data_IF_967802124181
#
_entry.id   IF_967802124181
#
_cell.length_a   1.000
_cell.length_b   1.000
_cell.length_c   1.000
_cell.angle_alpha   90.00
_cell.angle_beta   90.00
_cell.angle_gamma   90.00
#
_symmetry.space_group_name_H-M   'P 1'
#
loop_
_entity.id
_entity.type
_entity.pdbx_description
1 polymer ?
#
# COMPACT_ATOMS: atom_id res chain seq x y z
N UNK A 1 -33.89 15.38 -3.39
CA UNK A 1 -32.39 15.50 -3.62
C UNK A 1 -31.69 15.39 -2.09
N UNK A 2 -30.43 15.01 -1.95
CA UNK A 2 -29.48 14.10 -2.49
C UNK A 2 -29.49 12.84 -2.70
N UNK A 3 -29.28 11.95 -3.33
CA UNK A 3 -28.50 10.48 -3.08
C UNK A 3 -27.18 11.10 -2.34
N UNK A 4 -26.69 10.76 -1.59
CA UNK A 4 -25.05 10.76 -1.16
C UNK A 4 -24.45 9.75 -1.83
N UNK A 5 -23.70 10.18 -2.72
CA UNK A 5 -22.64 9.61 -3.66
C UNK A 5 -22.23 8.83 -2.39
N UNK A 6 -22.02 6.97 -2.84
CA UNK A 6 -21.35 6.44 -2.19
C UNK A 6 -20.07 7.18 -2.64
N UNK A 7 -19.17 7.41 -1.80
CA UNK A 7 -17.79 7.94 -1.73
C UNK A 7 -16.83 6.55 -2.08
N UNK A 8 -16.87 5.98 -3.12
CA UNK A 8 -16.17 5.01 -2.95
C UNK A 8 -15.04 5.82 -3.21
N UNK A 9 -14.42 5.64 -2.21
CA UNK A 9 -12.81 5.99 -1.85
C UNK A 9 -12.29 4.76 -3.29
N UNK A 10 -10.96 5.03 -3.43
CA UNK A 10 -10.44 4.21 -4.52
C UNK A 10 -10.09 3.65 -3.58
N UNK A 11 -10.31 1.86 -3.36
CA UNK A 11 -9.96 1.29 -1.83
C UNK A 11 -8.21 0.75 -2.52
N UNK A 12 -7.60 1.42 -2.09
CA UNK A 12 -6.13 1.09 -2.40
C UNK A 12 -5.53 0.27 -1.45
N UNK A 13 -5.13 -1.09 -1.52
CA UNK A 13 -4.99 -1.75 -0.53
C UNK A 13 -3.40 -1.71 -0.48
N UNK A 14 -3.26 -1.70 0.57
CA UNK A 14 -1.33 -2.11 1.08
C UNK A 14 -1.46 -3.77 1.17
N UNK A 15 -0.33 -4.03 0.67
CA UNK A 15 0.00 -5.26 0.33
C UNK A 15 1.22 -5.20 1.60
N UNK A 16 1.88 -6.15 2.04
CA UNK A 16 3.40 -6.39 2.69
C UNK A 16 3.76 -7.77 2.32
N UNK A 17 4.61 -7.78 2.04
CA UNK A 17 5.24 -9.30 2.04
C UNK A 17 6.17 -8.96 1.33
N UNK A 18 7.18 -10.30 1.22
CA UNK A 18 8.88 -10.63 0.62
C UNK A 18 8.47 -10.47 -0.78
N UNK A 19 9.13 -10.22 -1.81
CA UNK A 19 9.08 -9.86 -3.36
C UNK A 19 10.30 -11.88 -3.25
N UNK A 20 9.27 -12.33 -4.16
CA UNK A 20 9.42 -13.71 -4.22
C UNK A 20 9.99 -13.61 -5.73
N UNK A 21 9.39 -12.77 -6.75
CA UNK A 21 9.71 -12.84 -8.03
C UNK A 21 9.76 -11.33 -8.73
N UNK A 22 10.75 -10.49 -9.26
CA UNK A 22 10.61 -9.24 -9.66
C UNK A 22 10.56 -9.51 -11.22
N UNK A 23 9.54 -8.90 -12.30
CA UNK A 23 9.91 -8.58 -13.54
C UNK A 23 9.50 -7.56 -13.90
N UNK A 24 11.00 -6.99 -14.09
CA UNK A 24 11.32 -5.30 -14.27
C UNK A 24 10.82 -5.03 -16.19
N UNK A 25 10.66 -5.72 -16.64
CA UNK A 25 10.10 -5.67 -18.33
C UNK A 25 8.64 -5.51 -18.23
N UNK A 26 8.48 -7.16 -17.97
CA UNK A 26 7.13 -7.14 -17.99
C UNK A 26 6.02 -6.28 -17.08
N UNK A 27 6.39 -5.24 -16.25
CA UNK A 27 5.96 -4.43 -14.65
C UNK A 27 5.65 -5.23 -13.98
N UNK A 28 5.92 -7.01 -13.77
CA UNK A 28 5.58 -7.62 -12.44
C UNK A 28 5.67 -7.64 -11.42
N UNK A 29 5.06 -7.97 -10.43
CA UNK A 29 5.49 -8.28 -8.76
C UNK A 29 4.47 -9.43 -8.23
N UNK A 30 5.61 -10.28 -8.13
CA UNK A 30 5.22 -11.51 -6.78
C UNK A 30 5.76 -11.49 -5.51
N UNK A 31 4.69 -11.03 -4.66
CA UNK A 31 4.87 -10.56 -3.36
C UNK A 31 4.31 -11.78 -2.50
N UNK A 32 4.72 -12.84 -1.45
CA UNK A 32 4.46 -13.45 -0.70
C UNK A 32 2.65 -14.81 -1.75
N UNK A 33 3.68 -14.95 -2.84
CA UNK A 33 3.08 -15.63 -3.62
C UNK A 33 1.73 -14.92 -4.64
N UNK A 34 1.81 -14.22 -4.37
CA UNK A 34 0.62 -12.99 -4.94
C UNK A 34 1.11 -11.76 -6.25
N UNK A 35 0.96 -12.38 -7.73
CA UNK A 35 1.31 -11.30 -8.93
C UNK A 35 0.34 -10.01 -8.99
N UNK A 36 1.40 -9.04 -8.60
CA UNK A 36 1.00 -7.88 -8.98
C UNK A 36 1.58 -7.23 -10.25
N UNK A 37 0.74 -6.19 -11.06
CA UNK A 37 1.27 -5.21 -11.67
C UNK A 37 1.62 -3.85 -10.94
N UNK A 38 3.07 -3.81 -11.54
CA UNK A 38 3.76 -2.45 -11.02
C UNK A 38 3.81 -1.50 -12.13
N UNK A 39 3.03 -0.30 -11.15
CA UNK A 39 3.01 0.87 -12.27
C UNK A 39 4.66 1.55 -12.15
N UNK A 40 4.81 2.49 -13.07
CA UNK A 40 6.30 3.26 -13.14
C UNK A 40 6.74 3.07 -11.92
N UNK A 41 6.13 4.15 -10.98
CA UNK A 41 6.40 4.76 -9.89
C UNK A 41 6.72 3.77 -8.81
N UNK A 42 6.16 2.72 -8.92
CA UNK A 42 6.40 1.53 -8.43
C UNK A 42 7.80 0.33 -8.73
N UNK A 43 8.37 0.53 -9.92
CA UNK A 43 8.58 0.35 -10.63
C UNK A 43 10.31 1.23 -10.37
N UNK A 44 10.44 2.17 -10.03
CA UNK A 44 11.06 3.40 -9.76
C UNK A 44 11.77 2.66 -8.74
N UNK A 45 11.34 2.16 -7.71
CA UNK A 45 11.93 1.63 -6.51
C UNK A 45 12.48 0.81 -6.44
N UNK A 46 14.10 0.90 -5.68
CA UNK A 46 14.73 -0.23 -5.77
C UNK A 46 14.92 -1.17 -4.97
N UNK A 47 13.96 -2.74 -5.50
CA UNK A 47 13.68 -3.81 -4.76
C UNK A 47 14.43 -4.54 -5.35
N UNK A 48 14.64 -6.08 -4.48
CA UNK A 48 15.35 -7.00 -5.26
C UNK A 48 14.37 -8.35 -4.80
N UNK A 49 14.56 -9.17 -5.74
CA UNK A 49 13.84 -10.94 -5.54
C UNK A 49 14.45 -11.46 -3.37
N UNK A 50 14.00 -11.55 -2.76
CA UNK A 50 13.89 -11.55 -1.56
C UNK A 50 13.87 -10.44 -0.38
N UNK A 51 13.19 -9.27 -1.08
CA UNK A 51 13.89 -8.07 -0.22
C UNK A 51 11.85 -7.76 0.49
N UNK A 52 11.61 -7.68 1.53
CA UNK A 52 10.60 -7.30 2.24
C UNK A 52 10.13 -5.83 1.35
N UNK A 53 8.35 -5.76 0.99
CA UNK A 53 8.25 -4.39 0.58
C UNK A 53 6.53 -4.03 1.23
N UNK A 54 6.13 -3.19 0.59
CA UNK A 54 5.03 -2.88 1.28
C UNK A 54 4.76 -1.76 -0.57
N UNK A 55 3.08 -2.44 -1.19
CA UNK A 55 2.80 -2.55 -1.85
C UNK A 55 1.74 -2.06 -1.84
N UNK A 56 1.29 -0.47 -2.38
CA UNK A 56 0.14 -0.11 -2.44
C UNK A 56 -0.28 -0.54 -3.69
N UNK A 57 -1.94 -1.60 -3.41
CA UNK A 57 -2.43 -1.57 -4.85
C UNK A 57 -3.96 -1.02 -5.15
N UNK A 58 -4.60 -0.48 -6.13
CA UNK A 58 -5.30 -0.07 -6.38
C UNK A 58 -6.16 -0.81 -7.33
N UNK A 59 -7.05 -1.97 -7.19
CA UNK A 59 -7.75 -2.84 -8.00
C UNK A 59 -6.67 -3.85 -8.05
N UNK A 60 -5.56 -3.78 -8.80
CA UNK A 60 -5.05 -4.89 -9.54
C UNK A 60 -3.43 -3.64 -9.84
N UNK A 61 -3.51 -2.73 -9.23
CA UNK A 61 -2.21 -2.32 -10.20
C UNK A 61 -1.14 -1.63 -9.00
N UNK A 62 -0.08 -2.10 -8.37
CA UNK A 62 0.94 -1.68 -7.42
C UNK A 62 0.75 0.05 -7.96
N UNK A 63 0.50 1.13 -7.25
CA UNK A 63 0.34 2.66 -7.56
C UNK A 63 1.99 2.63 -6.68
N UNK A 64 2.41 2.25 -5.68
CA UNK A 64 3.65 2.80 -4.34
C UNK A 64 4.05 1.60 -4.18
N UNK A 65 5.08 1.66 -4.21
CA UNK A 65 5.84 -0.05 -3.48
C UNK A 65 7.12 0.70 -3.08
N UNK A 66 7.04 0.25 -1.41
CA UNK A 66 8.45 0.93 -0.95
C UNK A 66 9.14 -0.40 -0.18
N UNK A 67 10.26 -0.59 -0.15
CA UNK A 67 10.94 -1.00 0.55
C UNK A 67 10.60 -0.98 2.40
N UNK A 68 9.97 -2.11 3.16
CA UNK A 68 9.27 -2.69 3.83
C UNK A 68 10.19 -2.78 4.76
N UNK A 69 11.47 -1.20 5.19
CA UNK A 69 11.93 -0.61 6.24
C UNK A 69 11.00 -1.21 7.41
N UNK A 70 11.18 -1.46 8.33
CA UNK A 70 10.36 -1.62 9.71
C UNK A 70 9.53 -0.35 9.90
N UNK A 71 8.08 -0.98 10.09
CA UNK A 71 7.08 0.17 10.05
C UNK A 71 7.55 1.56 10.83
N UNK A 72 7.98 2.26 9.92
CA UNK A 72 7.29 3.88 10.43
C UNK A 72 5.92 3.63 11.18
N UNK A 73 6.02 3.30 12.15
CA UNK A 73 5.04 4.04 13.11
C UNK A 73 3.69 4.76 12.00
N UNK A 74 2.67 3.94 12.06
CA UNK A 74 1.26 4.08 12.40
C UNK A 74 1.46 5.86 12.72
N UNK A 75 1.19 6.83 12.44
CA UNK A 75 0.33 8.16 13.05
C UNK A 75 -0.97 7.66 13.47
N UNK A 76 -1.30 7.17 14.52
CA UNK A 76 -2.05 6.44 14.62
C UNK A 76 -3.62 7.57 14.16
N UNK A 77 -4.78 7.68 13.78
CA UNK A 77 -5.31 8.32 12.96
C UNK A 77 -5.30 9.13 14.87
N UNK A 78 -4.94 10.39 14.23
CA UNK A 78 -5.05 11.82 15.68
C UNK A 78 -7.03 11.37 16.52
N UNK A 79 -7.28 10.91 16.77
CA UNK A 79 -8.50 10.57 17.77
C UNK A 79 -8.26 11.94 18.23
N UNK A 80 -8.66 13.71 17.84
CA UNK A 80 -8.79 14.41 18.50
C UNK A 80 -10.02 14.46 18.56
N UNK A 81 -11.18 15.44 18.89
CA UNK A 81 -11.16 15.57 20.31
C UNK A 81 -12.41 15.56 21.56
N UNK A 82 -12.46 14.80 22.40
CA UNK A 82 -13.62 15.10 23.61
C UNK A 82 -13.05 13.88 24.95
N UNK A 83 -13.23 14.29 26.38
CA UNK A 83 -14.20 15.34 26.57
C UNK A 83 -13.37 15.44 28.35
N UNK A 84 -13.21 16.78 28.52
CA UNK A 84 -12.94 16.98 30.21
C UNK A 84 -14.58 16.56 30.62
N UNK A 85 -14.67 15.93 31.45
CA UNK A 85 -14.63 16.75 32.95
C UNK A 85 -14.18 15.78 34.38
N UNK A 86 -13.90 16.51 35.28
CA UNK A 86 -14.11 16.13 36.97
C UNK A 86 -13.66 14.80 37.57
N UNK A 87 -13.30 14.51 38.46
CA UNK A 87 -13.91 15.17 39.80
C UNK A 87 -12.45 15.05 41.06
#
# INVERSE_FOLDING_TARGET
>A
MPVLAQEEAPTAQTVKGKVEKLDKEGKKVTIAGTEYDLSEEAAAVEVAEGDEVEATVEGTTVKTLAKAAAPAEAPAPAEAPAEAPAE
#
